data_IF_413560015215
#
_entry.id   IF_413560015215
#
_cell.length_a   1.000
_cell.length_b   1.000
_cell.length_c   1.000
_cell.angle_alpha   90.00
_cell.angle_beta   90.00
_cell.angle_gamma   90.00
#
_symmetry.space_group_name_H-M   'P 1'
#
loop_
_entity.id
_entity.type
_entity.pdbx_description
1 polymer ?
#
# COMPACT_ATOMS: atom_id res chain seq x y z
N UNK A 1 48.75 -0.16 6.43
CA UNK A 1 47.38 0.11 7.34
C UNK A 1 46.60 0.76 6.67
N UNK A 2 44.76 0.02 6.63
CA UNK A 2 43.96 0.59 6.06
C UNK A 2 42.71 0.50 7.06
N UNK A 3 42.69 2.23 7.09
CA UNK A 3 42.22 2.49 8.22
C UNK A 3 41.06 3.93 7.59
N UNK A 4 39.61 3.61 7.51
CA UNK A 4 38.73 4.83 7.90
C UNK A 4 38.79 5.88 6.91
N UNK A 5 38.22 5.91 5.90
CA UNK A 5 37.40 6.85 5.47
C UNK A 5 36.24 7.06 4.63
N UNK A 6 35.59 5.89 5.57
CA UNK A 6 33.84 5.90 5.39
C UNK A 6 32.49 7.35 5.27
N UNK A 7 33.61 8.66 5.82
CA UNK A 7 32.53 9.82 5.94
C UNK A 7 32.82 10.18 4.89
N UNK A 8 33.22 10.49 3.79
CA UNK A 8 32.79 11.27 2.69
C UNK A 8 31.50 12.14 2.60
N UNK A 9 31.39 13.13 3.47
CA UNK A 9 29.91 13.73 3.04
C UNK A 9 29.44 13.74 1.76
N UNK A 10 28.73 12.96 1.42
CA UNK A 10 27.52 12.98 0.18
C UNK A 10 27.36 14.61 -0.46
N UNK A 11 28.07 14.79 -1.87
CA UNK A 11 28.21 15.70 -1.95
C UNK A 11 26.53 16.96 -2.02
N UNK A 12 26.43 17.72 -1.03
CA UNK A 12 25.58 18.26 -0.48
C UNK A 12 25.04 19.20 -1.64
N UNK A 13 23.88 18.41 -2.57
CA UNK A 13 22.86 19.07 -3.38
C UNK A 13 22.06 17.45 -4.01
N UNK A 14 22.46 16.18 -4.07
CA UNK A 14 20.91 15.33 -3.81
C UNK A 14 19.98 15.94 -4.41
N UNK A 15 19.30 16.60 -5.05
CA UNK A 15 18.43 16.97 -5.42
C UNK A 15 17.47 16.01 -5.42
N UNK A 16 16.88 15.75 -4.05
CA UNK A 16 16.13 14.84 -3.33
C UNK A 16 14.83 15.47 -3.81
N UNK A 17 14.38 15.54 -5.37
CA UNK A 17 12.84 15.57 -5.81
C UNK A 17 12.18 14.87 -5.69
N UNK A 18 10.98 15.11 -4.73
CA UNK A 18 10.26 13.92 -4.13
C UNK A 18 9.28 13.27 -5.88
N UNK A 19 9.70 14.22 -7.02
CA UNK A 19 9.05 13.81 -8.46
C UNK A 19 10.24 12.71 -8.87
N UNK A 20 9.45 12.04 -8.52
CA UNK A 20 10.68 10.72 -9.26
C UNK A 20 9.26 9.47 -9.60
N UNK A 21 9.72 8.78 -10.44
CA UNK A 21 9.17 7.07 -10.99
C UNK A 21 9.08 5.84 -10.06
N UNK A 22 9.98 6.49 -8.33
CA UNK A 22 10.43 5.56 -7.29
C UNK A 22 9.30 5.82 -6.67
N UNK A 23 9.40 7.15 -6.19
CA UNK A 23 8.39 7.95 -5.31
C UNK A 23 6.79 7.62 -6.00
N UNK A 24 6.22 7.71 -6.85
CA UNK A 24 5.22 7.37 -7.41
C UNK A 24 5.05 5.85 -7.29
N UNK A 25 5.84 5.00 -7.41
CA UNK A 25 5.50 3.45 -7.78
C UNK A 25 5.68 2.91 -5.99
N UNK A 26 6.45 3.93 -5.57
CA UNK A 26 6.06 3.47 -3.54
C UNK A 26 4.83 3.78 -3.28
N UNK A 27 4.18 4.92 -3.73
CA UNK A 27 3.07 5.68 -3.04
C UNK A 27 1.91 4.59 -3.91
N UNK A 28 1.74 4.21 -5.33
CA UNK A 28 0.78 3.08 -5.54
C UNK A 28 1.15 1.56 -4.74
N UNK A 29 2.50 1.69 -4.63
CA UNK A 29 2.35 0.27 -4.29
C UNK A 29 1.77 0.00 -2.20
N UNK A 30 1.83 1.58 -1.43
CA UNK A 30 1.92 1.05 -0.29
C UNK A 30 0.80 1.67 0.61
N UNK A 31 -0.51 2.84 -0.41
CA UNK A 31 -1.86 3.00 -0.46
C UNK A 31 -2.47 1.74 -0.33
N UNK A 32 -2.40 1.20 -1.22
CA UNK A 32 -3.54 -0.14 -1.12
C UNK A 32 -3.15 -1.15 0.26
N UNK A 33 -2.13 -1.28 0.66
CA UNK A 33 -1.55 -1.99 1.53
C UNK A 33 -1.85 -1.66 2.26
N UNK A 34 -1.75 -0.41 3.00
CA UNK A 34 -1.92 0.07 3.94
C UNK A 34 -3.74 -0.33 4.61
N UNK A 35 -4.51 0.00 3.44
CA UNK A 35 -5.99 -0.11 3.00
C UNK A 35 -6.70 -1.54 3.53
N UNK A 36 -5.74 -2.19 2.47
CA UNK A 36 -5.80 -3.75 3.04
C UNK A 36 -5.27 -4.17 4.56
N UNK A 37 -3.89 -4.14 5.05
CA UNK A 37 -4.06 -4.17 6.34
C UNK A 37 -5.15 -4.03 7.44
N UNK A 38 -5.28 -2.54 7.54
CA UNK A 38 -7.10 -1.99 8.12
C UNK A 38 -8.10 -2.90 7.78
N UNK A 39 -8.53 -3.26 6.88
CA UNK A 39 -9.63 -3.93 6.45
C UNK A 39 -9.25 -5.46 6.99
N UNK A 40 -8.28 -6.42 7.10
CA UNK A 40 -8.09 -7.62 7.53
C UNK A 40 -8.02 -7.23 9.30
N UNK A 41 -7.30 -6.58 9.69
CA UNK A 41 -7.15 -6.72 10.97
C UNK A 41 -8.15 -6.17 11.77
N UNK A 42 -9.30 -5.52 11.03
CA UNK A 42 -11.08 -4.79 11.46
C UNK A 42 -11.61 -6.56 11.38
N UNK A 43 -11.46 -7.23 10.39
CA UNK A 43 -12.34 -8.46 10.14
C UNK A 43 -11.90 -9.20 11.03
N UNK A 44 -11.18 -10.04 11.73
CA UNK A 44 -10.53 -10.87 12.52
C UNK A 44 -10.72 -10.44 14.03
N UNK A 45 -10.91 -9.31 14.47
CA UNK A 45 -10.97 -8.78 15.49
C UNK A 45 -11.60 -9.56 16.68
N UNK A 46 -11.45 -10.11 17.70
CA UNK A 46 -12.54 -11.28 18.57
C UNK A 46 -12.84 -10.65 19.72
N UNK A 47 -12.50 -9.21 19.89
CA UNK A 47 -13.20 -8.41 21.16
C UNK A 47 -13.63 -7.42 20.99
N UNK A 48 -14.34 -6.90 19.54
CA UNK A 48 -15.06 -6.11 19.10
C UNK A 48 -16.27 -6.58 17.78
N UNK A 49 -17.49 -5.72 17.63
CA UNK A 49 -18.16 -5.76 16.63
C UNK A 49 -17.35 -6.02 15.22
N UNK A 50 -17.11 -6.96 14.34
CA UNK A 50 -16.88 -7.81 13.64
C UNK A 50 -17.32 -6.32 12.48
N UNK A 51 -16.30 -5.74 11.24
CA UNK A 51 -16.26 -4.26 10.46
C UNK A 51 -17.75 -4.47 9.85
N UNK A 52 -18.12 -5.78 9.63
CA UNK A 52 -19.36 -5.34 8.68
C UNK A 52 -20.76 -4.94 9.61
N UNK A 53 -20.62 -5.12 10.53
CA UNK A 53 -21.51 -4.20 11.25
C UNK A 53 -21.81 -2.62 11.59
N UNK A 54 -20.41 -2.67 10.57
CA UNK A 54 -20.34 -0.77 11.01
C UNK A 54 -20.75 -0.45 9.36
N UNK A 55 -21.30 -0.53 8.80
CA UNK A 55 -21.78 -0.27 7.16
C UNK A 55 -20.91 1.33 6.98
N UNK A 56 -20.83 2.23 7.91
CA UNK A 56 -20.15 3.52 7.61
C UNK A 56 -18.68 3.08 7.24
N UNK A 57 -18.08 2.07 7.77
CA UNK A 57 -16.71 1.85 7.76
C UNK A 57 -16.06 0.96 6.64
N UNK A 58 -17.51 0.17 6.57
CA UNK A 58 -17.22 -0.56 5.15
C UNK A 58 -17.29 0.20 3.66
N UNK A 59 -18.30 1.44 3.71
CA UNK A 59 -18.14 2.36 2.99
C UNK A 59 -16.95 2.96 2.71
N UNK A 60 -16.79 3.66 3.64
CA UNK A 60 -15.40 4.61 3.54
C UNK A 60 -14.15 3.86 3.27
N UNK A 61 -13.84 2.55 3.12
CA UNK A 61 -13.13 1.38 2.96
C UNK A 61 -13.24 1.10 1.83
N UNK A 62 -14.29 0.70 1.06
CA UNK A 62 -14.93 0.52 -0.26
C UNK A 62 -14.83 1.64 -1.17
N UNK A 63 -14.83 3.21 -0.90
CA UNK A 63 -14.45 3.87 -1.36
C UNK A 63 -13.12 4.39 -1.41
N UNK A 64 -12.24 4.81 -0.51
CA UNK A 64 -11.07 4.44 -0.42
C UNK A 64 -10.28 3.42 -1.68
N UNK A 65 -10.42 2.24 -1.63
CA UNK A 65 -10.09 1.37 -2.55
C UNK A 65 -10.72 1.52 -3.96
N UNK A 66 -11.57 1.67 -4.37
CA UNK A 66 -12.26 2.47 -5.24
C UNK A 66 -11.35 3.01 -5.73
N UNK A 67 -11.50 4.35 -5.20
CA UNK A 67 -10.58 5.77 -5.52
C UNK A 67 -9.40 5.36 -5.81
N UNK A 68 -8.35 4.65 -5.13
CA UNK A 68 -6.96 4.56 -5.27
C UNK A 68 -6.49 3.44 -6.20
N UNK A 69 -7.83 2.36 -6.43
CA UNK A 69 -7.67 1.66 -8.10
C UNK A 69 -7.91 2.91 -9.48
N UNK A 70 -8.57 3.49 -8.90
CA UNK A 70 -8.91 4.40 -10.22
C UNK A 70 -8.29 5.55 -10.14
N UNK A 71 -7.17 6.18 -8.98
CA UNK A 71 -6.26 6.94 -9.55
C UNK A 71 -5.24 5.83 -9.89
N UNK A 72 -4.71 4.78 -9.72
CA UNK A 72 -4.02 3.72 -10.67
C UNK A 72 -3.96 3.64 -12.02
N UNK A 73 -5.77 3.74 -12.34
CA UNK A 73 -5.94 3.27 -13.76
C UNK A 73 -6.37 4.57 -14.64
N UNK A 74 -6.55 5.52 -13.72
CA UNK A 74 -6.90 6.96 -14.57
C UNK A 74 -6.46 8.27 -13.55
N UNK A 75 -4.89 8.45 -14.07
CA UNK A 75 -4.32 9.49 -12.87
C UNK A 75 -4.98 10.67 -13.76
N UNK A 76 -6.38 11.30 -13.25
CA UNK A 76 -6.92 12.28 -13.11
C UNK A 76 -5.74 13.50 -13.36
N UNK A 77 -5.54 14.55 -14.18
CA UNK A 77 -4.66 15.90 -14.36
C UNK A 77 -4.60 16.54 -12.98
N UNK A 78 -5.47 16.23 -12.62
CA UNK A 78 -5.66 17.36 -10.82
C UNK A 78 -4.85 16.04 -9.63
N UNK A 79 -4.80 14.63 -9.99
CA UNK A 79 -3.94 14.26 -9.42
C UNK A 79 -2.67 14.09 -9.51
N UNK A 80 -2.48 14.49 -10.65
CA UNK A 80 -1.14 14.54 -11.22
C UNK A 80 -0.82 15.79 -11.07
N UNK A 81 -1.06 16.65 -10.91
CA UNK A 81 -0.35 18.25 -10.50
C UNK A 81 -0.41 18.36 -8.84
N UNK A 82 -1.42 17.63 -7.81
CA UNK A 82 -1.33 17.53 -6.75
C UNK A 82 -0.63 16.33 -6.18
N UNK A 83 -0.25 14.91 -6.78
CA UNK A 83 0.66 14.05 -6.05
C UNK A 83 1.90 14.20 -6.70
N UNK A 84 2.34 14.43 -8.05
CA UNK A 84 3.82 14.54 -8.71
C UNK A 84 3.96 13.49 -9.31
N UNK A 85 3.09 12.72 -9.75
CA UNK A 85 2.73 11.23 -10.09
C UNK A 85 3.30 11.78 -11.94
N UNK A 86 4.58 10.58 -12.09
CA UNK A 86 5.02 10.57 -13.08
C UNK A 86 4.49 9.70 -13.60
N UNK A 87 4.98 9.62 -15.45
CA UNK A 87 4.07 9.25 -16.47
C UNK A 87 4.15 7.67 -16.46
N UNK A 88 3.81 6.65 -15.50
CA UNK A 88 3.86 5.07 -15.68
C UNK A 88 3.27 4.56 -16.83
N UNK A 89 4.09 3.86 -17.43
CA UNK A 89 3.89 2.75 -18.61
C UNK A 89 2.75 2.04 -18.24
N UNK A 90 1.22 1.53 -18.94
CA UNK A 90 0.11 0.85 -18.61
C UNK A 90 0.99 -0.54 -18.36
N UNK A 91 1.82 -0.75 -19.04
CA UNK A 91 2.13 -2.11 -18.63
C UNK A 91 2.61 -2.37 -17.01
N UNK A 92 3.31 -1.26 -16.94
CA UNK A 92 4.07 -1.42 -15.20
C UNK A 92 2.76 -0.81 -14.04
N UNK A 93 1.77 -0.33 -14.89
CA UNK A 93 0.61 -0.15 -13.89
C UNK A 93 -0.12 -1.47 -13.62
N UNK A 94 -0.22 -2.04 -14.59
CA UNK A 94 -1.05 -3.49 -14.63
C UNK A 94 -0.15 -4.70 -13.67
N UNK A 95 1.09 -4.39 -13.74
CA UNK A 95 2.17 -5.38 -13.02
C UNK A 95 2.11 -4.40 -11.83
N UNK A 96 1.86 -3.59 -10.96
CA UNK A 96 1.76 -3.23 -9.69
C UNK A 96 0.35 -3.47 -9.50
N UNK A 97 -0.67 -3.61 -10.01
CA UNK A 97 -1.93 -4.01 -9.84
C UNK A 97 -2.35 -5.06 -9.23
N UNK A 98 -1.39 -6.43 -9.75
CA UNK A 98 -1.05 -7.92 -9.55
C UNK A 98 -0.35 -7.59 -7.84
N UNK A 99 0.78 -7.15 -7.65
CA UNK A 99 1.44 -7.43 -6.75
C UNK A 99 0.47 -6.90 -5.21
N UNK A 100 -0.11 -5.68 -5.34
CA UNK A 100 -0.94 -5.48 -4.66
C UNK A 100 -1.93 -6.40 -4.04
N UNK A 101 -2.59 -6.97 -5.14
CA UNK A 101 -3.51 -8.01 -5.44
C UNK A 101 -2.94 -9.18 -4.40
N UNK A 102 -1.73 -9.64 -4.13
CA UNK A 102 -1.55 -10.47 -4.41
C UNK A 102 -0.40 -10.42 -3.29
N UNK A 103 0.25 -9.48 -2.45
CA UNK A 103 0.05 -8.74 -1.45
C UNK A 103 -1.08 -8.75 -0.31
N UNK A 104 -2.21 -8.63 -0.83
CA UNK A 104 -3.15 -8.82 -0.11
C UNK A 104 -3.95 -9.89 0.05
N UNK A 105 -3.70 -10.83 -0.89
CA UNK A 105 -3.74 -12.44 -0.60
C UNK A 105 -3.30 -12.81 0.21
N UNK A 106 -1.97 -12.64 0.16
CA UNK A 106 -1.35 -12.77 0.95
C UNK A 106 -1.19 -12.66 2.98
N UNK A 107 -1.66 -11.55 2.75
CA UNK A 107 -1.95 -11.21 4.25
C UNK A 107 -3.06 -11.57 4.63
N UNK A 108 -4.32 -11.72 3.63
CA UNK A 108 -5.81 -12.24 4.15
C UNK A 108 -5.63 -14.18 4.49
N UNK A 109 -4.52 -14.60 3.94
CA UNK A 109 -3.94 -15.86 4.22
C UNK A 109 -3.48 -16.27 5.31
N UNK A 110 -2.07 -15.52 5.55
CA UNK A 110 -1.85 -15.24 6.95
C UNK A 110 -2.61 -15.54 8.18
N UNK A 111 -3.45 -14.64 8.44
CA UNK A 111 -4.47 -13.68 9.23
C UNK A 111 -5.25 -15.27 9.53
N UNK A 112 -5.71 -15.96 8.21
CA UNK A 112 -6.65 -17.06 7.75
C UNK A 112 -6.17 -18.11 8.93
N UNK A 113 -5.08 -18.44 8.51
CA UNK A 113 -4.17 -19.55 9.13
C UNK A 113 -3.99 -19.07 10.77
N UNK A 114 -3.57 -17.83 10.81
CA UNK A 114 -3.44 -17.41 12.60
C UNK A 114 -4.82 -17.95 13.06
N UNK A 115 -5.93 -17.39 12.56
CA UNK A 115 -7.18 -17.75 13.14
C UNK A 115 -7.89 -19.01 12.97
N UNK A 116 -7.45 -20.00 12.52
CA UNK A 116 -7.69 -21.77 12.06
C UNK A 116 -6.52 -21.81 13.19
N UNK A 117 -5.23 -21.34 13.66
CA UNK A 117 -4.50 -22.51 14.80
C UNK A 117 -4.89 -21.86 15.95
N UNK A 118 -5.25 -20.89 16.31
CA UNK A 118 -6.15 -20.65 17.54
C UNK A 118 -7.31 -21.14 17.64
N UNK A 119 -8.41 -21.69 16.45
CA UNK A 119 -9.28 -22.39 16.61
C UNK A 119 -8.93 -23.73 17.46
N UNK A 120 -7.65 -24.52 16.45
CA UNK A 120 -7.22 -25.87 17.29
C UNK A 120 -6.56 -25.91 18.47
N UNK A 121 -6.33 -24.71 19.25
CA UNK A 121 -5.87 -24.52 20.28
C UNK A 121 -6.47 -24.12 21.85
N UNK A 122 -7.82 -24.57 20.88
CA UNK A 122 -9.03 -24.31 22.68
C UNK A 122 -9.77 -25.87 22.67
#
# INVERSE_FOLDING_TARGET
MRGEDYFTVAPESEDYTTDGYETTAIFLISTPQYIFIGIIFNLFTKFRMPLYKNYLLMIIVLIQLSITYWIILVPAKFMRDNLEIQHLDSTFKWFLCLITISNGIACFLFELSIYLLYQHFK
#
